data_IF_978937610168
#
_entry.id   IF_978937610168
#
_cell.length_a   1.000
_cell.length_b   1.000
_cell.length_c   1.000
_cell.angle_alpha   90.00
_cell.angle_beta   90.00
_cell.angle_gamma   90.00
#
_symmetry.space_group_name_H-M   'P 1'
#
loop_
_entity.id
_entity.type
_entity.pdbx_description
1 polymer ?
2 non-polymer ?
3 non-polymer ?
4 non-polymer ?
5 non-polymer ?
6 water ?
#
# COMPACT_ATOMS: atom_id res chain seq x y z
N UNK A 6 -4.13 19.60 -26.75
CA UNK A 6 -5.62 19.63 -26.76
C UNK A 6 -6.19 19.86 -25.37
N UNK A 7 -7.47 19.56 -25.20
CA UNK A 7 -8.16 19.76 -23.93
C UNK A 7 -9.27 18.76 -23.67
N UNK A 8 -9.56 18.51 -22.40
CA UNK A 8 -10.62 17.58 -22.03
C UNK A 8 -11.97 18.26 -22.24
N UNK A 9 -11.94 19.58 -22.39
CA UNK A 9 -13.18 20.31 -22.60
C UNK A 9 -13.49 21.32 -21.52
N UNK A 10 -14.77 21.66 -21.39
CA UNK A 10 -15.21 22.61 -20.39
C UNK A 10 -15.82 21.88 -19.21
N UNK A 11 -15.37 22.22 -18.01
CA UNK A 11 -15.91 21.62 -16.80
C UNK A 11 -17.30 22.20 -16.60
N UNK A 12 -18.30 21.34 -16.50
CA UNK A 12 -19.66 21.81 -16.33
C UNK A 12 -20.13 21.86 -14.89
N UNK A 13 -19.91 20.77 -14.17
CA UNK A 13 -20.32 20.70 -12.77
C UNK A 13 -19.57 19.54 -12.12
N UNK A 14 -19.57 19.51 -10.79
CA UNK A 14 -18.94 18.43 -10.04
C UNK A 14 -20.02 17.38 -9.78
N UNK A 15 -19.71 16.14 -10.09
CA UNK A 15 -20.64 15.05 -9.90
C UNK A 15 -20.14 14.11 -8.81
N UNK A 16 -21.02 13.78 -7.87
CA UNK A 16 -20.66 12.87 -6.78
C UNK A 16 -19.35 13.17 -6.08
N UNK A 17 -19.21 14.39 -5.62
CA UNK A 17 -18.02 14.83 -4.90
C UNK A 17 -16.62 14.72 -5.52
N UNK A 18 -16.38 13.80 -6.45
CA UNK A 18 -15.04 13.72 -7.05
C UNK A 18 -14.95 13.47 -8.57
N UNK A 19 -15.99 13.83 -9.30
CA UNK A 19 -15.97 13.67 -10.75
C UNK A 19 -16.36 15.00 -11.38
N UNK A 20 -16.03 15.17 -12.65
CA UNK A 20 -16.38 16.41 -13.34
C UNK A 20 -17.10 16.04 -14.60
N UNK A 21 -18.25 16.67 -14.82
CA UNK A 21 -19.02 16.42 -16.04
C UNK A 21 -18.40 17.40 -17.03
N UNK A 22 -18.00 16.91 -18.20
CA UNK A 22 -17.34 17.74 -19.21
C UNK A 22 -18.10 17.78 -20.52
N UNK A 23 -17.82 18.82 -21.31
CA UNK A 23 -18.42 19.04 -22.60
C UNK A 23 -17.32 19.39 -23.58
N UNK A 24 -17.30 18.71 -24.72
CA UNK A 24 -16.30 19.00 -25.75
C UNK A 24 -16.94 18.65 -27.09
N UNK A 25 -17.17 19.67 -27.91
CA UNK A 25 -17.80 19.50 -29.21
C UNK A 25 -19.10 18.70 -29.11
N UNK A 26 -20.02 19.19 -28.29
CA UNK A 26 -21.30 18.51 -28.15
C UNK A 26 -21.26 17.19 -27.41
N UNK A 27 -20.06 16.68 -27.14
CA UNK A 27 -19.97 15.41 -26.41
C UNK A 27 -19.91 15.63 -24.91
N UNK A 28 -20.62 14.79 -24.17
CA UNK A 28 -20.62 14.88 -22.71
C UNK A 28 -19.86 13.70 -22.10
N UNK A 29 -18.94 14.01 -21.17
CA UNK A 29 -18.12 12.99 -20.50
C UNK A 29 -18.07 13.18 -18.98
N UNK A 30 -17.73 12.11 -18.28
CA UNK A 30 -17.61 12.10 -16.82
C UNK A 30 -16.15 11.73 -16.51
N UNK A 31 -15.44 12.64 -15.88
CA UNK A 31 -14.04 12.40 -15.55
C UNK A 31 -13.79 12.30 -14.05
N UNK A 32 -12.98 11.31 -13.70
CA UNK A 32 -12.60 11.05 -12.31
C UNK A 32 -11.47 11.98 -11.90
N UNK A 33 -11.72 12.92 -11.00
CA UNK A 33 -10.67 13.84 -10.60
C UNK A 33 -9.49 13.16 -9.87
N UNK A 34 -9.75 12.13 -9.02
CA UNK A 34 -8.66 11.45 -8.29
C UNK A 34 -7.68 10.81 -9.28
N UNK A 35 -8.20 10.24 -10.36
CA UNK A 35 -7.34 9.63 -11.35
C UNK A 35 -6.54 10.72 -12.06
N UNK A 36 -7.20 11.81 -12.42
CA UNK A 36 -6.49 12.91 -13.07
C UNK A 36 -5.40 13.46 -12.13
N UNK A 37 -5.74 13.63 -10.85
CA UNK A 37 -4.77 14.17 -9.91
C UNK A 37 -3.55 13.24 -9.85
N UNK A 38 -3.80 11.94 -9.85
CA UNK A 38 -2.72 10.98 -9.81
C UNK A 38 -1.78 11.13 -11.03
N UNK A 39 -2.32 11.19 -12.24
CA UNK A 39 -1.47 11.33 -13.42
C UNK A 39 -0.68 12.62 -13.32
N UNK A 40 -1.31 13.67 -12.82
CA UNK A 40 -0.62 14.93 -12.67
C UNK A 40 0.59 14.81 -11.70
N UNK A 41 0.33 14.24 -10.54
CA UNK A 41 1.39 14.10 -9.54
C UNK A 41 2.54 13.23 -10.04
N UNK A 42 2.21 12.17 -10.76
CA UNK A 42 3.25 11.32 -11.27
C UNK A 42 4.15 12.13 -12.21
N UNK A 43 3.54 12.92 -13.09
CA UNK A 43 4.35 13.72 -14.02
C UNK A 43 5.16 14.80 -13.32
N UNK A 44 4.60 15.40 -12.27
CA UNK A 44 5.31 16.43 -11.54
C UNK A 44 6.47 15.85 -10.72
N UNK A 45 6.40 14.57 -10.40
CA UNK A 45 7.45 13.91 -9.62
C UNK A 45 8.49 13.22 -10.49
N UNK A 46 8.12 12.94 -11.73
CA UNK A 46 9.01 12.22 -12.64
C UNK A 46 10.05 13.07 -13.33
N UNK A 47 11.34 12.77 -13.10
CA UNK A 47 12.41 13.54 -13.75
C UNK A 47 12.24 13.39 -15.26
N UNK A 48 12.12 14.51 -15.96
CA UNK A 48 11.93 14.47 -17.40
C UNK A 48 10.54 14.88 -17.91
N UNK A 49 9.60 15.06 -16.99
CA UNK A 49 8.23 15.45 -17.36
C UNK A 49 7.85 16.77 -16.71
N UNK A 50 8.72 17.26 -15.84
CA UNK A 50 8.49 18.53 -15.15
C UNK A 50 9.76 18.89 -14.38
N UNK A 51 9.88 20.16 -13.97
CA UNK A 51 11.06 20.61 -13.21
C UNK A 51 11.12 19.95 -11.83
N UNK A 52 12.27 19.39 -11.47
CA UNK A 52 12.47 18.74 -10.18
C UNK A 52 13.58 19.44 -9.41
N UNK A 53 13.22 20.04 -8.28
CA UNK A 53 14.16 20.77 -7.44
C UNK A 53 13.95 20.43 -5.98
N UNK A 54 15.00 20.00 -5.31
CA UNK A 54 14.92 19.65 -3.89
C UNK A 54 14.52 20.91 -3.12
N UNK A 55 13.62 20.78 -2.16
CA UNK A 55 13.16 21.91 -1.34
C UNK A 55 13.51 21.62 0.13
N UNK A 56 14.30 22.50 0.77
CA UNK A 56 14.71 22.33 2.18
C UNK A 56 13.56 22.25 3.16
N UNK A 57 13.64 21.32 4.09
CA UNK A 57 12.60 21.18 5.10
C UNK A 57 12.82 22.24 6.19
N UNK A 58 11.73 22.76 6.74
CA UNK A 58 11.81 23.77 7.81
C UNK A 58 12.61 23.09 8.88
N UNK A 59 12.04 22.00 9.38
CA UNK A 59 12.68 21.21 10.40
C UNK A 59 12.88 19.81 9.82
N UNK A 60 14.14 19.42 9.66
CA UNK A 60 14.44 18.09 9.12
C UNK A 60 13.68 17.01 9.91
N UNK A 61 13.24 15.99 9.20
CA UNK A 61 12.49 14.91 9.82
C UNK A 61 13.45 13.73 10.09
N UNK A 62 13.74 13.48 11.37
CA UNK A 62 14.65 12.39 11.76
C UNK A 62 13.80 11.19 12.13
N UNK A 63 14.14 10.03 11.60
CA UNK A 63 13.37 8.83 11.87
C UNK A 63 14.24 7.64 12.21
N UNK A 64 13.74 6.77 13.08
CA UNK A 64 14.50 5.59 13.44
C UNK A 64 14.19 4.57 12.35
N UNK A 65 15.21 3.83 11.92
CA UNK A 65 15.00 2.82 10.89
C UNK A 65 15.77 1.55 11.22
N UNK A 66 15.21 0.41 10.86
CA UNK A 66 15.90 -0.85 11.10
C UNK A 66 17.10 -0.88 10.15
N UNK A 67 18.01 -1.82 10.38
CA UNK A 67 19.20 -1.94 9.56
C UNK A 67 18.84 -2.30 8.13
N UNK A 68 17.80 -3.12 7.96
CA UNK A 68 17.38 -3.49 6.61
C UNK A 68 16.77 -2.29 5.89
N UNK A 69 16.15 -1.38 6.64
CA UNK A 69 15.54 -0.20 6.03
C UNK A 69 16.64 0.80 5.69
N UNK A 70 17.60 0.91 6.60
CA UNK A 70 18.76 1.78 6.45
C UNK A 70 19.54 1.36 5.21
N UNK A 71 19.76 0.06 5.10
CA UNK A 71 20.48 -0.48 3.96
C UNK A 71 19.74 -0.24 2.67
N UNK A 72 18.41 -0.31 2.73
CA UNK A 72 17.63 -0.08 1.52
C UNK A 72 17.75 1.42 1.16
N UNK A 73 17.68 2.28 2.17
CA UNK A 73 17.81 3.72 1.92
C UNK A 73 19.14 4.06 1.25
N UNK A 74 20.22 3.45 1.72
CA UNK A 74 21.55 3.70 1.17
C UNK A 74 21.64 3.31 -0.30
N UNK A 75 21.07 2.18 -0.68
CA UNK A 75 21.12 1.76 -2.07
C UNK A 75 20.24 2.65 -2.93
N UNK A 76 19.21 3.23 -2.32
CA UNK A 76 18.29 4.08 -3.05
C UNK A 76 18.66 5.55 -3.10
N UNK A 77 19.67 5.92 -2.32
CA UNK A 77 20.07 7.32 -2.22
C UNK A 77 20.08 8.07 -3.54
N UNK A 78 20.75 7.46 -4.53
CA UNK A 78 20.91 8.01 -5.86
C UNK A 78 19.55 8.21 -6.54
N UNK A 79 18.71 7.17 -6.55
CA UNK A 79 17.39 7.30 -7.16
C UNK A 79 16.58 8.40 -6.46
N UNK A 80 16.62 8.42 -5.13
CA UNK A 80 15.87 9.44 -4.40
C UNK A 80 16.35 10.88 -4.65
N UNK A 81 17.66 11.04 -4.74
CA UNK A 81 18.22 12.37 -4.99
C UNK A 81 17.76 12.86 -6.38
N UNK A 82 17.60 11.94 -7.32
CA UNK A 82 17.15 12.33 -8.65
C UNK A 82 15.71 12.88 -8.55
N UNK A 83 14.98 12.46 -7.51
CA UNK A 83 13.62 12.92 -7.29
C UNK A 83 13.56 14.16 -6.42
N UNK A 84 14.71 14.63 -5.95
CA UNK A 84 14.72 15.80 -5.08
C UNK A 84 14.61 15.42 -3.60
N UNK A 85 14.80 14.13 -3.28
CA UNK A 85 14.72 13.68 -1.88
C UNK A 85 16.12 13.47 -1.35
N UNK A 86 16.55 14.33 -0.44
CA UNK A 86 17.87 14.24 0.15
C UNK A 86 17.78 13.97 1.65
N UNK A 87 18.78 13.25 2.15
CA UNK A 87 18.82 12.91 3.57
C UNK A 87 20.25 12.58 4.02
N UNK A 88 20.44 12.52 5.34
CA UNK A 88 21.72 12.13 5.90
C UNK A 88 21.30 11.09 6.90
N UNK A 89 22.21 10.25 7.35
CA UNK A 89 21.82 9.23 8.31
C UNK A 89 22.96 8.77 9.19
N UNK A 90 22.62 8.36 10.40
CA UNK A 90 23.61 7.85 11.32
C UNK A 90 23.29 6.40 11.64
N UNK A 91 23.82 5.90 12.75
CA UNK A 91 23.63 4.51 13.15
C UNK A 91 22.20 3.97 13.05
N UNK A 92 21.29 4.55 13.83
CA UNK A 92 19.91 4.07 13.85
C UNK A 92 18.87 4.93 13.13
N UNK A 93 19.30 6.06 12.55
CA UNK A 93 18.35 6.96 11.94
C UNK A 93 18.65 7.53 10.55
N UNK A 94 17.65 8.20 10.01
CA UNK A 94 17.79 8.86 8.74
C UNK A 94 17.11 10.19 9.00
N UNK A 95 17.63 11.25 8.41
CA UNK A 95 17.04 12.55 8.57
C UNK A 95 16.82 13.13 7.18
N UNK A 96 15.54 13.37 6.86
CA UNK A 96 15.14 13.92 5.58
C UNK A 96 15.38 15.41 5.64
N UNK A 97 16.20 15.91 4.72
CA UNK A 97 16.50 17.34 4.70
C UNK A 97 15.79 18.08 3.58
N UNK A 98 15.42 17.40 2.49
CA UNK A 98 14.72 18.09 1.40
C UNK A 98 13.86 17.14 0.60
N UNK A 99 12.76 17.67 0.07
CA UNK A 99 11.86 16.89 -0.76
C UNK A 99 11.44 17.75 -1.96
N UNK A 100 11.01 17.13 -3.07
CA UNK A 100 10.60 17.95 -4.22
C UNK A 100 9.37 18.81 -3.88
N UNK A 101 9.14 19.85 -4.67
CA UNK A 101 8.03 20.77 -4.42
C UNK A 101 6.65 20.13 -4.21
N UNK A 102 6.25 19.17 -5.08
CA UNK A 102 4.93 18.57 -4.88
C UNK A 102 4.74 17.89 -3.54
N UNK A 103 5.85 17.59 -2.85
CA UNK A 103 5.75 16.91 -1.56
C UNK A 103 5.91 17.84 -0.36
N UNK A 104 6.39 19.05 -0.60
CA UNK A 104 6.62 20.00 0.49
C UNK A 104 5.42 20.22 1.42
N UNK A 105 4.20 20.10 0.91
CA UNK A 105 3.02 20.32 1.74
C UNK A 105 2.28 19.06 2.17
N UNK A 106 2.87 17.89 1.94
CA UNK A 106 2.23 16.66 2.36
C UNK A 106 2.59 16.47 3.82
N UNK A 107 1.93 15.53 4.49
CA UNK A 107 2.25 15.25 5.88
C UNK A 107 3.39 14.22 5.85
N UNK A 108 4.62 14.72 5.87
CA UNK A 108 5.79 13.85 5.77
C UNK A 108 6.01 12.86 6.91
N UNK A 109 5.39 13.07 8.06
CA UNK A 109 5.55 12.15 9.18
C UNK A 109 4.86 10.84 8.90
N UNK A 110 3.97 10.85 7.91
CA UNK A 110 3.29 9.65 7.49
C UNK A 110 3.83 9.23 6.11
N UNK A 111 3.97 10.18 5.18
CA UNK A 111 4.46 9.84 3.84
C UNK A 111 5.88 9.24 3.79
N UNK A 112 6.86 9.88 4.42
CA UNK A 112 8.22 9.36 4.39
C UNK A 112 8.35 7.94 4.99
N UNK A 113 7.77 7.70 6.18
CA UNK A 113 7.87 6.35 6.75
C UNK A 113 7.21 5.39 5.77
N UNK A 114 6.17 5.85 5.09
CA UNK A 114 5.51 4.98 4.12
C UNK A 114 6.43 4.69 2.95
N UNK A 115 7.14 5.71 2.48
CA UNK A 115 8.07 5.55 1.37
C UNK A 115 9.18 4.59 1.83
N UNK A 116 9.66 4.78 3.05
CA UNK A 116 10.70 3.91 3.60
C UNK A 116 10.25 2.46 3.60
N UNK A 117 9.00 2.20 3.97
CA UNK A 117 8.48 0.83 3.97
C UNK A 117 8.44 0.25 2.56
N UNK A 118 8.05 1.07 1.60
CA UNK A 118 7.99 0.63 0.21
C UNK A 118 9.40 0.29 -0.28
N UNK A 119 10.35 1.16 0.01
CA UNK A 119 11.75 1.00 -0.41
C UNK A 119 12.41 -0.24 0.19
N UNK A 120 12.08 -0.56 1.43
CA UNK A 120 12.66 -1.71 2.10
C UNK A 120 12.23 -3.02 1.47
N UNK A 121 11.29 -2.96 0.53
CA UNK A 121 10.79 -4.16 -0.13
C UNK A 121 11.29 -4.34 -1.55
N UNK A 122 11.95 -3.32 -2.07
CA UNK A 122 12.42 -3.38 -3.45
C UNK A 122 13.80 -4.00 -3.59
N UNK A 123 14.08 -4.51 -4.78
CA UNK A 123 15.37 -5.10 -5.08
C UNK A 123 16.07 -4.11 -6.01
N UNK A 124 15.27 -3.40 -6.79
CA UNK A 124 15.79 -2.40 -7.73
C UNK A 124 15.21 -1.02 -7.44
N UNK A 125 16.03 0.02 -7.54
CA UNK A 125 15.59 1.37 -7.28
C UNK A 125 15.71 2.23 -8.52
N UNK A 126 14.56 2.74 -8.97
CA UNK A 126 14.48 3.60 -10.15
C UNK A 126 13.55 4.78 -9.87
N UNK A 127 14.05 6.00 -10.06
CA UNK A 127 13.24 7.18 -9.81
C UNK A 127 11.85 7.15 -10.43
N UNK A 128 11.76 6.69 -11.68
CA UNK A 128 10.49 6.59 -12.35
C UNK A 128 9.47 5.78 -11.57
N UNK A 129 9.81 4.54 -11.25
CA UNK A 129 8.88 3.70 -10.49
C UNK A 129 8.59 4.22 -9.08
N UNK A 130 9.55 4.90 -8.47
CA UNK A 130 9.33 5.40 -7.13
C UNK A 130 8.33 6.56 -7.20
N UNK A 131 8.51 7.42 -8.19
CA UNK A 131 7.60 8.56 -8.36
C UNK A 131 6.18 8.03 -8.54
N UNK A 132 6.03 7.04 -9.43
CA UNK A 132 4.72 6.48 -9.70
C UNK A 132 4.08 5.94 -8.43
N UNK A 133 4.86 5.24 -7.62
CA UNK A 133 4.34 4.68 -6.38
C UNK A 133 3.90 5.79 -5.44
N UNK A 134 4.73 6.83 -5.30
CA UNK A 134 4.40 7.96 -4.45
C UNK A 134 3.12 8.62 -4.92
N UNK A 135 2.98 8.74 -6.24
CA UNK A 135 1.80 9.38 -6.80
C UNK A 135 0.51 8.59 -6.55
N UNK A 136 0.56 7.28 -6.72
CA UNK A 136 -0.62 6.44 -6.52
C UNK A 136 -1.04 6.17 -5.09
N UNK A 137 -0.09 5.84 -4.22
CA UNK A 137 -0.43 5.44 -2.86
C UNK A 137 -0.23 6.37 -1.68
N UNK A 138 0.87 7.10 -1.67
CA UNK A 138 1.17 7.92 -0.51
C UNK A 138 0.64 9.31 -0.39
N UNK A 139 0.00 9.83 -1.42
CA UNK A 139 -0.39 11.21 -1.28
C UNK A 139 -1.72 11.64 -0.70
N UNK A 140 -1.70 12.88 -0.24
CA UNK A 140 -2.82 13.55 0.36
C UNK A 140 -4.11 13.16 -0.30
N UNK A 141 -4.99 12.59 0.51
CA UNK A 141 -6.29 12.19 0.03
C UNK A 141 -6.98 13.52 -0.30
N UNK A 142 -8.13 13.47 -0.96
CA UNK A 142 -8.82 14.71 -1.28
C UNK A 142 -10.29 14.62 -0.89
N UNK A 143 -10.78 15.66 -0.21
CA UNK A 143 -12.18 15.70 0.19
C UNK A 143 -13.03 16.11 -1.02
N UNK A 144 -14.11 16.83 -0.74
CA UNK A 144 -15.02 17.30 -1.76
C UNK A 144 -14.32 18.18 -2.80
N UNK A 145 -14.53 17.88 -4.08
CA UNK A 145 -13.92 18.68 -5.14
C UNK A 145 -14.82 19.85 -5.54
N UNK A 146 -14.20 20.97 -5.90
CA UNK A 146 -14.94 22.15 -6.32
C UNK A 146 -14.63 22.38 -7.79
N UNK A 147 -15.39 23.28 -8.41
CA UNK A 147 -15.19 23.61 -9.81
C UNK A 147 -13.83 24.25 -10.03
N UNK A 148 -13.49 25.23 -9.21
CA UNK A 148 -12.22 25.88 -9.36
C UNK A 148 -11.10 24.84 -9.31
N UNK A 149 -11.19 23.90 -8.37
CA UNK A 149 -10.15 22.90 -8.26
C UNK A 149 -10.12 22.00 -9.49
N UNK A 150 -11.29 21.58 -9.98
CA UNK A 150 -11.34 20.70 -11.15
C UNK A 150 -10.80 21.43 -12.36
N UNK A 151 -11.17 22.69 -12.50
CA UNK A 151 -10.70 23.48 -13.64
C UNK A 151 -9.17 23.58 -13.61
N UNK A 152 -8.64 23.94 -12.46
CA UNK A 152 -7.20 24.06 -12.32
C UNK A 152 -6.53 22.73 -12.61
N UNK A 153 -7.04 21.66 -12.02
CA UNK A 153 -6.46 20.35 -12.24
C UNK A 153 -6.37 19.94 -13.71
N UNK A 154 -7.49 19.99 -14.41
CA UNK A 154 -7.48 19.60 -15.82
C UNK A 154 -6.55 20.44 -16.66
N UNK A 155 -6.45 21.72 -16.36
CA UNK A 155 -5.56 22.59 -17.10
C UNK A 155 -4.12 22.09 -16.88
N UNK A 156 -3.75 21.86 -15.62
CA UNK A 156 -2.40 21.38 -15.36
C UNK A 156 -2.15 20.04 -16.04
N UNK A 157 -3.14 19.15 -16.01
CA UNK A 157 -2.97 17.85 -16.64
C UNK A 157 -2.84 18.00 -18.16
N UNK A 158 -3.59 18.92 -18.75
CA UNK A 158 -3.53 19.15 -20.19
C UNK A 158 -2.12 19.60 -20.56
N UNK A 159 -1.55 20.47 -19.74
CA UNK A 159 -0.22 21.00 -19.94
C UNK A 159 0.90 19.98 -19.75
N UNK A 160 0.84 19.17 -18.70
CA UNK A 160 1.91 18.20 -18.45
C UNK A 160 1.69 16.78 -18.96
N UNK A 161 0.45 16.41 -19.27
CA UNK A 161 0.18 15.07 -19.75
C UNK A 161 -0.61 15.08 -21.06
N UNK A 162 -0.12 15.84 -22.06
CA UNK A 162 -0.80 15.93 -23.35
C UNK A 162 -1.33 14.61 -23.87
N UNK A 163 -0.58 13.54 -23.61
CA UNK A 163 -0.98 12.22 -24.07
C UNK A 163 -2.29 11.74 -23.47
N UNK A 164 -2.54 12.01 -22.19
CA UNK A 164 -3.79 11.60 -21.56
C UNK A 164 -4.98 12.17 -22.30
N UNK A 165 -4.85 13.41 -22.76
CA UNK A 165 -5.92 14.06 -23.49
C UNK A 165 -6.22 13.26 -24.76
N UNK A 166 -5.20 13.06 -25.58
CA UNK A 166 -5.31 12.33 -26.83
C UNK A 166 -5.88 10.92 -26.67
N UNK A 167 -5.48 10.22 -25.61
CA UNK A 167 -5.97 8.87 -25.38
C UNK A 167 -6.23 8.65 -23.90
N UNK A 168 -7.38 9.12 -23.41
CA UNK A 168 -7.70 8.95 -22.00
C UNK A 168 -8.20 7.56 -21.64
N UNK A 169 -7.55 6.90 -20.68
CA UNK A 169 -7.97 5.56 -20.29
C UNK A 169 -9.41 5.52 -19.77
N UNK A 170 -9.97 4.33 -19.67
CA UNK A 170 -11.34 4.18 -19.20
C UNK A 170 -11.55 4.47 -17.74
N UNK A 171 -10.46 4.51 -16.98
CA UNK A 171 -10.59 4.79 -15.56
C UNK A 171 -10.51 6.28 -15.31
N UNK A 172 -10.14 7.02 -16.34
CA UNK A 172 -10.02 8.47 -16.24
C UNK A 172 -11.27 9.21 -16.70
N UNK A 173 -11.79 8.83 -17.86
CA UNK A 173 -12.93 9.51 -18.46
C UNK A 173 -13.88 8.57 -19.21
N UNK A 174 -15.18 8.72 -18.96
CA UNK A 174 -16.18 7.89 -19.61
C UNK A 174 -17.26 8.73 -20.32
N UNK A 175 -17.78 8.19 -21.41
CA UNK A 175 -18.81 8.84 -22.20
C UNK A 175 -20.17 8.86 -21.50
N UNK A 176 -20.83 10.01 -21.54
CA UNK A 176 -22.16 10.13 -20.94
C UNK A 176 -23.11 10.20 -22.14
N UNK A 177 -23.82 9.11 -22.37
CA UNK A 177 -24.72 8.99 -23.53
C UNK A 177 -26.02 9.76 -23.43
N UNK A 178 -26.26 10.63 -24.40
CA UNK A 178 -27.48 11.43 -24.43
C UNK A 178 -28.62 10.79 -25.23
N UNK A 179 -28.26 9.97 -26.22
CA UNK A 179 -29.27 9.33 -27.07
C UNK A 179 -30.55 8.90 -26.36
N UNK A 180 -30.44 8.27 -25.20
CA UNK A 180 -31.68 7.86 -24.51
C UNK A 180 -32.60 9.04 -24.19
N UNK A 181 -32.04 10.09 -23.58
CA UNK A 181 -32.84 11.26 -23.23
C UNK A 181 -33.39 11.95 -24.47
N UNK A 182 -32.55 12.14 -25.48
CA UNK A 182 -32.97 12.77 -26.72
C UNK A 182 -34.13 12.01 -27.32
N UNK A 183 -33.98 10.69 -27.43
CA UNK A 183 -35.04 9.85 -27.97
C UNK A 183 -36.30 9.99 -27.12
N UNK A 184 -36.13 9.88 -25.81
CA UNK A 184 -37.24 10.01 -24.88
C UNK A 184 -37.96 11.34 -25.00
N UNK A 185 -37.24 12.37 -25.44
CA UNK A 185 -37.84 13.69 -25.60
C UNK A 185 -38.69 13.70 -26.86
N UNK A 186 -38.21 13.07 -27.92
CA UNK A 186 -38.95 13.01 -29.17
C UNK A 186 -40.14 12.04 -29.02
N UNK A 187 -39.82 10.78 -28.77
CA UNK A 187 -40.84 9.74 -28.59
C UNK A 187 -41.97 10.13 -27.62
N UNK B 5 -7.01 -33.93 12.92
CA UNK B 5 -5.82 -33.23 12.33
C UNK B 5 -5.74 -33.49 10.82
N UNK B 6 -5.23 -32.51 10.09
CA UNK B 6 -5.08 -32.59 8.63
C UNK B 6 -3.86 -31.75 8.28
N UNK B 7 -3.05 -32.17 7.30
CA UNK B 7 -1.86 -31.39 6.96
C UNK B 7 -1.55 -31.26 5.48
N UNK B 8 -0.63 -30.36 5.17
CA UNK B 8 -0.22 -30.13 3.78
C UNK B 8 0.65 -31.28 3.31
N UNK B 9 1.11 -32.09 4.25
CA UNK B 9 1.95 -33.22 3.90
C UNK B 9 3.31 -33.18 4.57
N UNK B 10 4.26 -33.90 4.01
CA UNK B 10 5.59 -33.94 4.58
C UNK B 10 6.49 -32.99 3.82
N UNK B 11 7.24 -32.19 4.57
CA UNK B 11 8.17 -31.26 3.94
C UNK B 11 9.36 -32.11 3.50
N UNK B 12 9.67 -32.06 2.20
CA UNK B 12 10.76 -32.84 1.64
C UNK B 12 12.05 -32.06 1.55
N UNK B 13 11.94 -30.80 1.16
CA UNK B 13 13.11 -29.96 1.00
C UNK B 13 12.67 -28.53 0.71
N UNK B 14 13.60 -27.58 0.90
CA UNK B 14 13.33 -26.18 0.65
C UNK B 14 13.75 -25.92 -0.80
N UNK B 15 12.91 -25.19 -1.53
CA UNK B 15 13.14 -24.87 -2.93
C UNK B 15 13.12 -23.37 -3.11
N UNK B 16 14.12 -22.82 -3.80
CA UNK B 16 14.15 -21.36 -4.00
C UNK B 16 14.14 -20.49 -2.76
N UNK B 17 14.94 -20.85 -1.76
CA UNK B 17 15.04 -20.09 -0.53
C UNK B 17 13.73 -19.82 0.25
N UNK B 18 12.58 -19.83 -0.42
CA UNK B 18 11.34 -19.58 0.30
C UNK B 18 10.13 -20.48 -0.02
N UNK B 19 10.38 -21.60 -0.69
CA UNK B 19 9.31 -22.54 -0.98
C UNK B 19 9.62 -23.90 -0.39
N UNK B 20 8.56 -24.70 -0.17
CA UNK B 20 8.73 -26.02 0.40
C UNK B 20 8.13 -27.10 -0.49
N UNK B 21 8.93 -28.11 -0.84
CA UNK B 21 8.44 -29.21 -1.66
C UNK B 21 7.77 -30.16 -0.69
N UNK B 22 6.51 -30.47 -0.97
CA UNK B 22 5.73 -31.35 -0.11
C UNK B 22 5.33 -32.63 -0.81
N UNK B 23 4.96 -33.62 0.01
CA UNK B 23 4.51 -34.91 -0.48
C UNK B 23 3.32 -35.30 0.38
N UNK B 24 2.20 -35.63 -0.25
CA UNK B 24 1.01 -36.04 0.48
C UNK B 24 0.27 -37.09 -0.35
N UNK B 25 0.15 -38.28 0.24
CA UNK B 25 -0.51 -39.39 -0.44
C UNK B 25 -0.05 -39.51 -1.87
N UNK B 26 1.27 -39.51 -2.06
CA UNK B 26 1.82 -39.66 -3.39
C UNK B 26 1.89 -38.42 -4.26
N UNK B 27 1.16 -37.37 -3.89
CA UNK B 27 1.19 -36.14 -4.69
C UNK B 27 2.30 -35.21 -4.23
N UNK B 28 2.98 -34.58 -5.18
CA UNK B 28 4.05 -33.65 -4.87
C UNK B 28 3.57 -32.22 -5.07
N UNK B 29 3.91 -31.32 -4.14
CA UNK B 29 3.50 -29.92 -4.26
C UNK B 29 4.60 -28.94 -3.87
N UNK B 30 4.43 -27.70 -4.30
CA UNK B 30 5.35 -26.62 -4.01
C UNK B 30 4.55 -25.57 -3.24
N UNK B 31 5.02 -25.20 -2.04
CA UNK B 31 4.31 -24.23 -1.23
C UNK B 31 5.15 -23.00 -0.94
N UNK B 32 4.52 -21.84 -1.11
CA UNK B 32 5.18 -20.58 -0.85
C UNK B 32 5.19 -20.33 0.65
N UNK B 33 6.35 -20.40 1.27
CA UNK B 33 6.41 -20.17 2.70
C UNK B 33 5.97 -18.73 3.10
N UNK B 34 6.33 -17.72 2.30
CA UNK B 34 5.92 -16.36 2.67
C UNK B 34 4.40 -16.22 2.67
N UNK B 35 3.75 -16.86 1.70
CA UNK B 35 2.31 -16.79 1.65
C UNK B 35 1.70 -17.52 2.86
N UNK B 36 2.28 -18.66 3.23
CA UNK B 36 1.79 -19.40 4.40
C UNK B 36 1.95 -18.54 5.65
N UNK B 37 3.08 -17.85 5.74
CA UNK B 37 3.37 -16.99 6.87
C UNK B 37 2.32 -15.88 7.02
N UNK B 38 1.95 -15.27 5.90
CA UNK B 38 0.95 -14.21 5.91
C UNK B 38 -0.41 -14.68 6.42
N UNK B 39 -0.81 -15.90 6.02
CA UNK B 39 -2.09 -16.43 6.49
C UNK B 39 -2.00 -16.70 7.98
N UNK B 40 -0.86 -17.21 8.43
CA UNK B 40 -0.72 -17.49 9.85
C UNK B 40 -0.90 -16.20 10.67
N UNK B 41 -0.18 -15.16 10.27
CA UNK B 41 -0.24 -13.90 10.96
C UNK B 41 -1.61 -13.24 10.86
N UNK B 42 -2.26 -13.39 9.72
CA UNK B 42 -3.57 -12.82 9.53
C UNK B 42 -4.49 -13.48 10.55
N UNK B 43 -4.29 -14.78 10.74
CA UNK B 43 -5.09 -15.52 11.69
C UNK B 43 -4.79 -15.09 13.12
N UNK B 44 -3.51 -14.87 13.44
CA UNK B 44 -3.11 -14.46 14.79
C UNK B 44 -3.63 -13.07 15.15
N UNK B 45 -3.93 -12.26 14.13
CA UNK B 45 -4.43 -10.90 14.33
C UNK B 45 -5.93 -10.79 14.21
N UNK B 46 -6.60 -11.87 13.79
CA UNK B 46 -8.04 -11.81 13.62
C UNK B 46 -8.81 -12.25 14.83
N UNK B 47 -9.68 -11.36 15.35
CA UNK B 47 -10.49 -11.69 16.53
C UNK B 47 -11.40 -12.86 16.14
N UNK B 48 -11.40 -13.90 16.95
CA UNK B 48 -12.23 -15.07 16.64
C UNK B 48 -11.49 -16.21 15.97
N UNK B 49 -10.31 -15.94 15.41
CA UNK B 49 -9.50 -16.97 14.75
C UNK B 49 -8.28 -17.33 15.59
N UNK B 50 -8.03 -16.50 16.59
CA UNK B 50 -6.91 -16.66 17.51
C UNK B 50 -7.09 -15.59 18.60
N UNK B 51 -6.50 -15.81 19.78
CA UNK B 51 -6.60 -14.85 20.89
C UNK B 51 -5.97 -13.46 20.63
N UNK B 52 -6.68 -12.41 21.05
CA UNK B 52 -6.23 -11.02 20.87
C UNK B 52 -6.24 -10.21 22.17
N UNK B 53 -5.14 -9.51 22.44
CA UNK B 53 -4.97 -8.68 23.65
C UNK B 53 -4.18 -7.42 23.30
N UNK B 54 -4.34 -6.37 24.09
CA UNK B 54 -3.65 -5.11 23.84
C UNK B 54 -2.42 -4.94 24.74
N UNK B 55 -1.24 -4.89 24.12
CA UNK B 55 0.00 -4.73 24.88
C UNK B 55 0.55 -3.32 24.72
N UNK B 56 0.76 -2.61 25.83
CA UNK B 56 1.28 -1.24 25.76
C UNK B 56 2.75 -1.21 25.42
N UNK B 57 3.14 -0.17 24.69
CA UNK B 57 4.53 0.02 24.30
C UNK B 57 5.17 0.70 25.50
N UNK B 58 6.48 0.58 25.65
CA UNK B 58 7.07 1.27 26.77
C UNK B 58 7.35 2.71 26.38
N UNK B 59 7.15 3.00 25.09
CA UNK B 59 7.33 4.35 24.60
C UNK B 59 6.28 4.70 23.56
N UNK B 60 5.10 5.17 24.01
CA UNK B 60 4.00 5.53 23.11
C UNK B 60 4.56 6.21 21.86
N UNK B 61 3.98 5.87 20.72
CA UNK B 61 4.42 6.45 19.46
C UNK B 61 3.48 7.57 19.08
N UNK B 62 4.00 8.79 19.06
CA UNK B 62 3.22 9.96 18.72
C UNK B 62 3.45 10.27 17.26
N UNK B 63 2.41 10.65 16.54
CA UNK B 63 2.54 10.96 15.12
C UNK B 63 1.60 12.07 14.70
N UNK B 64 2.11 12.96 13.86
CA UNK B 64 1.29 14.05 13.36
C UNK B 64 0.40 13.49 12.28
N UNK B 65 -0.87 13.86 12.29
CA UNK B 65 -1.82 13.39 11.28
C UNK B 65 -2.62 14.54 10.68
N UNK B 66 -3.06 14.36 9.45
CA UNK B 66 -3.85 15.37 8.76
C UNK B 66 -5.30 15.16 9.17
N UNK B 67 -6.12 16.20 8.98
CA UNK B 67 -7.53 16.12 9.32
C UNK B 67 -8.13 14.85 8.75
N UNK B 68 -7.80 14.55 7.50
CA UNK B 68 -8.32 13.36 6.84
C UNK B 68 -7.83 12.06 7.50
N UNK B 69 -6.60 12.07 7.99
CA UNK B 69 -6.03 10.88 8.65
C UNK B 69 -6.66 10.78 10.01
N UNK B 70 -6.77 11.94 10.67
CA UNK B 70 -7.35 12.07 11.99
C UNK B 70 -8.76 11.50 11.95
N UNK B 71 -9.51 11.92 10.94
CA UNK B 71 -10.89 11.50 10.76
C UNK B 71 -11.00 10.00 10.53
N UNK B 72 -10.19 9.49 9.60
CA UNK B 72 -10.20 8.07 9.29
C UNK B 72 -9.93 7.26 10.56
N UNK B 73 -8.93 7.69 11.35
CA UNK B 73 -8.60 6.98 12.58
C UNK B 73 -9.80 6.94 13.51
N UNK B 74 -10.51 8.07 13.61
CA UNK B 74 -11.69 8.17 14.46
C UNK B 74 -12.71 7.11 14.10
N UNK B 75 -13.04 7.00 12.81
CA UNK B 75 -13.99 6.01 12.35
C UNK B 75 -13.55 4.55 12.57
N UNK B 76 -12.23 4.31 12.54
CA UNK B 76 -11.70 2.96 12.69
C UNK B 76 -11.33 2.57 14.11
N UNK B 77 -11.46 3.52 15.04
CA UNK B 77 -11.07 3.28 16.41
C UNK B 77 -11.65 2.01 17.04
N UNK B 78 -12.95 1.78 16.82
CA UNK B 78 -13.58 0.60 17.39
C UNK B 78 -13.01 -0.68 16.78
N UNK B 79 -12.90 -0.73 15.46
CA UNK B 79 -12.36 -1.91 14.78
C UNK B 79 -10.93 -2.15 15.24
N UNK B 80 -10.16 -1.06 15.37
CA UNK B 80 -8.76 -1.16 15.81
C UNK B 80 -8.65 -1.69 17.23
N UNK B 81 -9.54 -1.23 18.11
CA UNK B 81 -9.50 -1.67 19.51
C UNK B 81 -9.82 -3.17 19.58
N UNK B 82 -10.69 -3.63 18.69
CA UNK B 82 -11.04 -5.04 18.65
C UNK B 82 -9.76 -5.83 18.30
N UNK B 83 -8.85 -5.20 17.55
CA UNK B 83 -7.60 -5.85 17.16
C UNK B 83 -6.52 -5.66 18.22
N UNK B 84 -6.84 -4.90 19.26
CA UNK B 84 -5.86 -4.68 20.31
C UNK B 84 -4.97 -3.47 20.04
N UNK B 85 -5.34 -2.65 19.07
CA UNK B 85 -4.56 -1.45 18.77
C UNK B 85 -5.30 -0.27 19.41
N UNK B 86 -4.76 0.26 20.50
CA UNK B 86 -5.40 1.38 21.19
C UNK B 86 -4.62 2.67 20.98
N UNK B 87 -5.33 3.79 20.86
CA UNK B 87 -4.66 5.05 20.65
C UNK B 87 -5.45 6.22 21.21
N UNK B 88 -4.74 7.33 21.41
CA UNK B 88 -5.30 8.56 21.92
C UNK B 88 -5.05 9.61 20.86
N UNK B 89 -5.88 10.65 20.82
CA UNK B 89 -5.68 11.70 19.85
C UNK B 89 -5.88 13.07 20.47
N UNK B 90 -5.04 14.01 20.05
CA UNK B 90 -5.15 15.38 20.50
C UNK B 90 -5.38 16.13 19.19
N UNK B 91 -5.33 17.44 19.19
CA UNK B 91 -5.57 18.20 17.97
C UNK B 91 -4.91 17.61 16.70
N UNK B 92 -3.62 17.82 16.53
CA UNK B 92 -2.91 17.37 15.34
C UNK B 92 -2.24 15.99 15.38
N UNK B 93 -2.17 15.39 16.56
CA UNK B 93 -1.50 14.11 16.68
C UNK B 93 -2.33 12.96 17.23
N UNK B 94 -1.75 11.78 17.16
CA UNK B 94 -2.35 10.57 17.70
C UNK B 94 -1.20 9.89 18.37
N UNK B 95 -1.48 9.19 19.47
CA UNK B 95 -0.43 8.49 20.19
C UNK B 95 -0.86 7.04 20.39
N UNK B 96 -0.11 6.11 19.78
CA UNK B 96 -0.40 4.69 19.90
C UNK B 96 0.03 4.23 21.27
N UNK B 97 -0.93 3.78 22.07
CA UNK B 97 -0.64 3.33 23.41
C UNK B 97 -0.45 1.81 23.50
N UNK B 98 -1.04 1.06 22.58
CA UNK B 98 -0.89 -0.40 22.64
C UNK B 98 -1.13 -1.10 21.31
N UNK B 99 -0.52 -2.28 21.15
CA UNK B 99 -0.68 -3.08 19.93
C UNK B 99 -0.69 -4.58 20.32
N UNK B 100 -1.36 -5.42 19.52
CA UNK B 100 -1.45 -6.87 19.77
C UNK B 100 -0.09 -7.53 19.80
N UNK B 101 -0.01 -8.69 20.43
CA UNK B 101 1.26 -9.41 20.54
C UNK B 101 2.05 -9.60 19.23
N UNK B 102 1.39 -9.98 18.14
CA UNK B 102 2.13 -10.18 16.88
C UNK B 102 2.79 -8.95 16.30
N UNK B 103 2.51 -7.77 16.87
CA UNK B 103 3.10 -6.55 16.35
C UNK B 103 4.19 -5.92 17.23
N UNK B 104 4.39 -6.47 18.41
CA UNK B 104 5.39 -5.97 19.35
C UNK B 104 6.79 -5.82 18.76
N UNK B 105 7.28 -6.88 18.12
CA UNK B 105 8.62 -6.86 17.52
C UNK B 105 8.68 -6.33 16.08
N UNK B 106 7.83 -5.37 15.74
CA UNK B 106 7.84 -4.81 14.40
C UNK B 106 8.37 -3.39 14.44
N UNK B 107 8.58 -2.80 13.28
CA UNK B 107 9.06 -1.43 13.20
C UNK B 107 7.80 -0.55 13.14
N UNK B 108 7.26 -0.25 14.31
CA UNK B 108 6.06 0.54 14.41
C UNK B 108 6.19 1.96 13.85
N UNK B 109 7.41 2.50 13.81
CA UNK B 109 7.61 3.86 13.29
C UNK B 109 7.36 3.88 11.80
N UNK B 110 7.30 2.68 11.20
CA UNK B 110 7.06 2.53 9.78
C UNK B 110 5.67 1.89 9.52
N UNK B 111 5.38 0.81 10.24
CA UNK B 111 4.12 0.10 10.10
C UNK B 111 2.86 0.89 10.48
N UNK B 112 2.89 1.66 11.57
CA UNK B 112 1.71 2.44 11.96
C UNK B 112 1.41 3.50 10.89
N UNK B 113 2.42 4.27 10.47
CA UNK B 113 2.18 5.28 9.44
C UNK B 113 1.57 4.62 8.19
N UNK B 114 2.06 3.45 7.82
CA UNK B 114 1.51 2.71 6.67
C UNK B 114 0.04 2.34 6.94
N UNK B 115 -0.26 1.91 8.17
CA UNK B 115 -1.63 1.56 8.55
C UNK B 115 -2.49 2.83 8.45
N UNK B 116 -1.96 3.94 8.95
CA UNK B 116 -2.70 5.20 8.89
C UNK B 116 -2.98 5.57 7.42
N UNK B 117 -1.97 5.43 6.57
CA UNK B 117 -2.15 5.73 5.16
C UNK B 117 -3.22 4.83 4.57
N UNK B 118 -3.20 3.57 4.97
CA UNK B 118 -4.19 2.62 4.48
C UNK B 118 -5.58 3.00 4.95
N UNK B 119 -5.70 3.32 6.24
CA UNK B 119 -7.01 3.67 6.79
C UNK B 119 -7.58 4.96 6.18
N UNK B 120 -6.71 5.90 5.82
CA UNK B 120 -7.18 7.15 5.25
C UNK B 120 -7.86 6.96 3.89
N UNK B 121 -7.70 5.80 3.28
CA UNK B 121 -8.31 5.58 1.98
C UNK B 121 -9.53 4.66 2.02
N UNK B 122 -9.88 4.17 3.20
CA UNK B 122 -11.03 3.29 3.34
C UNK B 122 -12.30 4.10 3.62
N UNK B 123 -13.44 3.43 3.46
CA UNK B 123 -14.74 4.05 3.71
C UNK B 123 -15.42 3.15 4.76
N UNK B 124 -15.13 1.85 4.68
CA UNK B 124 -15.67 0.85 5.60
C UNK B 124 -14.54 0.35 6.52
N UNK B 125 -14.84 0.16 7.80
CA UNK B 125 -13.81 -0.30 8.71
C UNK B 125 -14.22 -1.55 9.47
N UNK B 126 -13.52 -2.64 9.20
CA UNK B 126 -13.79 -3.91 9.85
C UNK B 126 -12.49 -4.53 10.33
N UNK B 127 -12.49 -5.08 11.56
CA UNK B 127 -11.28 -5.70 12.11
C UNK B 127 -10.69 -6.76 11.20
N UNK B 128 -11.53 -7.58 10.59
CA UNK B 128 -11.04 -8.62 9.71
C UNK B 128 -10.27 -8.05 8.54
N UNK B 129 -10.86 -7.07 7.86
CA UNK B 129 -10.22 -6.45 6.72
C UNK B 129 -8.88 -5.81 7.10
N UNK B 130 -8.87 -5.12 8.23
CA UNK B 130 -7.65 -4.46 8.67
C UNK B 130 -6.58 -5.47 9.04
N UNK B 131 -6.96 -6.56 9.68
CA UNK B 131 -5.97 -7.57 10.07
C UNK B 131 -5.32 -8.15 8.81
N UNK B 132 -6.11 -8.28 7.75
CA UNK B 132 -5.60 -8.82 6.50
C UNK B 132 -4.54 -7.89 5.95
N UNK B 133 -4.82 -6.59 5.99
CA UNK B 133 -3.89 -5.60 5.49
C UNK B 133 -2.61 -5.66 6.32
N UNK B 134 -2.78 -5.79 7.63
CA UNK B 134 -1.61 -5.81 8.48
C UNK B 134 -0.73 -7.03 8.21
N UNK B 135 -1.34 -8.20 8.09
CA UNK B 135 -0.54 -9.42 7.85
C UNK B 135 0.25 -9.30 6.55
N UNK B 136 -0.30 -8.61 5.57
CA UNK B 136 0.37 -8.43 4.30
C UNK B 136 1.47 -7.37 4.30
N UNK B 137 1.57 -6.60 5.39
CA UNK B 137 2.60 -5.56 5.46
C UNK B 137 3.64 -5.70 6.56
N UNK B 138 3.61 -6.81 7.28
CA UNK B 138 4.59 -7.06 8.32
C UNK B 138 5.87 -7.38 7.55
N UNK B 139 7.04 -7.06 8.08
CA UNK B 139 8.25 -7.34 7.33
C UNK B 139 8.41 -8.85 7.12
N UNK B 140 8.71 -9.24 5.87
CA UNK B 140 8.87 -10.65 5.52
C UNK B 140 9.68 -11.44 6.56
N UNK B 141 9.12 -12.56 6.98
CA UNK B 141 9.72 -13.37 8.03
C UNK B 141 11.23 -13.63 7.94
N UNK B 142 11.62 -14.51 7.02
CA UNK B 142 13.01 -14.86 6.88
C UNK B 142 13.56 -14.28 5.57
N UNK B 143 14.27 -15.09 4.80
CA UNK B 143 14.88 -14.67 3.55
C UNK B 143 15.32 -15.97 2.91
N UNK B 144 16.01 -16.77 3.72
CA UNK B 144 16.43 -18.10 3.30
C UNK B 144 15.75 -18.99 4.31
N UNK B 145 14.70 -19.69 3.90
CA UNK B 145 14.00 -20.57 4.81
C UNK B 145 14.69 -21.91 4.95
N UNK B 146 14.60 -22.47 6.16
CA UNK B 146 15.20 -23.77 6.44
C UNK B 146 14.07 -24.78 6.64
N UNK B 147 14.44 -26.05 6.62
CA UNK B 147 13.47 -27.11 6.83
C UNK B 147 12.76 -26.99 8.19
N UNK B 148 13.51 -26.80 9.25
CA UNK B 148 12.88 -26.67 10.56
C UNK B 148 11.89 -25.49 10.58
N UNK B 149 12.28 -24.36 9.98
CA UNK B 149 11.40 -23.20 9.94
C UNK B 149 10.12 -23.50 9.17
N UNK B 150 10.24 -24.23 8.05
CA UNK B 150 9.06 -24.57 7.26
C UNK B 150 8.19 -25.60 7.97
N UNK B 151 8.81 -26.57 8.64
CA UNK B 151 8.05 -27.59 9.36
C UNK B 151 7.24 -26.92 10.47
N UNK B 152 7.87 -26.04 11.22
CA UNK B 152 7.22 -25.31 12.32
C UNK B 152 6.09 -24.43 11.79
N UNK B 153 6.37 -23.65 10.75
CA UNK B 153 5.35 -22.79 10.18
C UNK B 153 4.12 -23.58 9.77
N UNK B 154 4.31 -24.60 8.94
CA UNK B 154 3.18 -25.40 8.46
C UNK B 154 2.36 -26.05 9.58
N UNK B 155 3.02 -26.52 10.64
CA UNK B 155 2.27 -27.12 11.75
C UNK B 155 1.39 -26.04 12.38
N UNK B 156 1.92 -24.83 12.51
CA UNK B 156 1.15 -23.73 13.08
C UNK B 156 0.02 -23.37 12.14
N UNK B 157 0.33 -23.27 10.86
CA UNK B 157 -0.74 -22.93 9.92
C UNK B 157 -1.84 -24.00 9.99
N UNK B 158 -1.42 -25.26 10.02
CA UNK B 158 -2.39 -26.34 10.07
C UNK B 158 -3.37 -26.24 11.22
N UNK B 159 -2.89 -25.88 12.40
CA UNK B 159 -3.82 -25.77 13.51
C UNK B 159 -4.66 -24.49 13.52
N UNK B 160 -4.12 -23.37 13.07
CA UNK B 160 -4.90 -22.13 13.08
C UNK B 160 -5.68 -21.83 11.79
N UNK B 161 -5.33 -22.48 10.69
CA UNK B 161 -6.05 -22.23 9.44
C UNK B 161 -6.47 -23.53 8.75
N UNK B 162 -7.12 -24.44 9.50
CA UNK B 162 -7.57 -25.72 8.94
C UNK B 162 -8.22 -25.66 7.56
N UNK B 163 -8.91 -24.56 7.27
CA UNK B 163 -9.58 -24.43 5.98
C UNK B 163 -8.63 -24.27 4.80
N UNK B 164 -7.44 -23.73 5.05
CA UNK B 164 -6.46 -23.56 4.00
C UNK B 164 -6.00 -24.94 3.55
N UNK B 165 -5.80 -25.83 4.50
CA UNK B 165 -5.34 -27.18 4.19
C UNK B 165 -6.35 -27.89 3.30
N UNK B 166 -7.64 -27.65 3.55
CA UNK B 166 -8.68 -28.27 2.75
C UNK B 166 -8.73 -27.65 1.37
N UNK B 167 -8.75 -26.33 1.31
CA UNK B 167 -8.83 -25.64 0.03
C UNK B 167 -7.67 -24.70 -0.17
N UNK B 168 -6.46 -25.25 -0.26
CA UNK B 168 -5.30 -24.39 -0.44
C UNK B 168 -5.41 -23.54 -1.71
N UNK B 169 -5.32 -22.22 -1.57
CA UNK B 169 -5.42 -21.37 -2.76
C UNK B 169 -4.20 -21.53 -3.65
N UNK B 170 -4.34 -21.16 -4.91
CA UNK B 170 -3.25 -21.27 -5.87
C UNK B 170 -2.05 -20.42 -5.55
N UNK B 171 -2.24 -19.41 -4.71
CA UNK B 171 -1.11 -18.56 -4.34
C UNK B 171 -0.31 -19.22 -3.23
N UNK B 172 -0.93 -20.15 -2.53
CA UNK B 172 -0.25 -20.82 -1.42
C UNK B 172 0.42 -22.14 -1.84
N UNK B 173 -0.33 -22.97 -2.56
CA UNK B 173 0.16 -24.27 -2.95
C UNK B 173 -0.13 -24.65 -4.41
N UNK B 174 0.90 -25.18 -5.09
CA UNK B 174 0.79 -25.61 -6.48
C UNK B 174 1.30 -27.03 -6.71
N UNK B 175 0.57 -27.76 -7.54
CA UNK B 175 0.92 -29.14 -7.87
C UNK B 175 2.19 -29.21 -8.73
N UNK B 176 3.02 -30.21 -8.46
CA UNK B 176 4.23 -30.42 -9.25
C UNK B 176 3.97 -31.68 -10.06
N UNK B 177 3.71 -31.49 -11.34
CA UNK B 177 3.40 -32.58 -12.25
C UNK B 177 4.56 -33.52 -12.53
N UNK B 178 4.40 -34.77 -12.12
CA UNK B 178 5.43 -35.78 -12.33
C UNK B 178 5.21 -36.58 -13.63
N UNK B 179 4.03 -36.43 -14.24
CA UNK B 179 3.73 -37.17 -15.47
C UNK B 179 4.76 -37.04 -16.59
N UNK B 180 5.23 -35.83 -16.86
CA UNK B 180 6.23 -35.76 -17.94
C UNK B 180 7.47 -36.58 -17.65
N UNK B 181 7.96 -36.52 -16.41
CA UNK B 181 9.15 -37.27 -16.00
C UNK B 181 8.91 -38.77 -16.06
N UNK B 182 7.74 -39.20 -15.61
CA UNK B 182 7.39 -40.62 -15.63
C UNK B 182 7.33 -41.14 -17.07
N UNK B 183 6.75 -40.33 -17.96
CA UNK B 183 6.66 -40.71 -19.36
C UNK B 183 8.07 -40.78 -19.97
N UNK B 184 8.90 -39.81 -19.62
CA UNK B 184 10.27 -39.75 -20.12
C UNK B 184 11.06 -40.99 -19.70
N UNK B 185 10.96 -41.38 -18.44
CA UNK B 185 11.68 -42.55 -17.97
C UNK B 185 11.36 -43.70 -18.93
N UNK B 186 10.17 -43.65 -19.51
CA UNK B 186 9.74 -44.63 -20.49
C UNK B 186 10.08 -44.16 -21.90
X LIG C 1 -18.47 23.38 -7.07
X LIG D 1 -15.66 26.61 -7.23
X LIG E 1 -1.18 10.08 4.08
X LIG F 1 -12.93 7.38 -9.08
X LIG F 1 -12.23 6.75 -10.15
X LIG F 1 -14.30 6.79 -8.80
X LIG F 1 -14.44 5.47 -9.29
X LIG F 1 -15.38 7.67 -9.42
X LIG F 1 -16.01 8.39 -8.37
X LIG G 1 -5.92 11.71 -5.88
X LIG G 1 -6.96 12.65 -5.36
X LIG G 1 -5.94 13.53 -4.73
X LIG G 1 -7.89 12.05 -4.43
X LIG H 1 -9.17 -8.88 21.42
X LIG H 1 -8.11 -8.23 21.82
X LIG H 1 -10.33 -8.15 21.84
X LIG H 1 -10.16 -6.79 22.57
X LIG H 1 -11.55 -9.26 22.25
X LIG H 1 -12.02 -9.90 20.88
X LIG I 1 -3.45 1.65 26.21
X LIG I 1 -4.48 0.79 26.83
X LIG I 1 -3.50 -0.32 27.00
X LIG I 1 -5.61 0.48 25.98
#
# INVERSE_FOLDING_TARGET
GSHMSQSFGRVLTIVHSDCALLERDGNISLLSLPVAERWLRQAQLTPGEAPVCAQPLLIPLRLKVSAEEKSALEKAQSALAELGIDFQSDAQHVTIRAVPLPLRQQNLQILIPELIGYLAKQSVFEPGNIAQWIARNLMSEHAQWSMAQAITLLADVERLCPQLVKTPPGGLLQSVDLHPAIKALKDE
GSHMSQSFGRVLTIVHSDCALLERDGNISLLSLPVAERWLRQAQLTPGEAPVCAQPLLIPLRLKVSAEEKSALEKAQSALAELGIDFQSDAQHVTIRAVPLPLRQQNLQILIPELIGYLAKQSVFEPGNIAQWIARNLMSEHAQWSMAQAITLLADVERLCPQLVKTPPGGLLQSVDLHPAIKALKDE
CL CL
CL CL
NA NA
GOL C1 O1 C2 O2 C3 O3
IPA C1 C2 C3 O2
GOL C1 O1 C2 O2 C3 O3
IPA C1 C2 C3 O2
#
